data_IF_372027711307
#
_entry.id   IF_372027711307
#
_cell.length_a   1.000
_cell.length_b   1.000
_cell.length_c   1.000
_cell.angle_alpha   90.00
_cell.angle_beta   90.00
_cell.angle_gamma   90.00
#
_symmetry.space_group_name_H-M   'P 1'
#
loop_
_entity.id
_entity.type
_entity.pdbx_description
1 polymer ?
#
# COMPACT_ATOMS: atom_id res chain seq x y z
N UNK A 1 -12.80 -6.39 -20.42
CA UNK A 1 -13.69 -6.29 -19.42
C UNK A 1 -14.56 -4.64 -19.34
N UNK A 2 -15.62 -4.50 -19.10
CA UNK A 2 -16.02 -3.22 -19.28
C UNK A 2 -16.46 -2.62 -17.66
N UNK A 3 -15.94 -1.60 -17.44
CA UNK A 3 -16.68 -1.37 -15.77
C UNK A 3 -17.31 -0.05 -15.93
N UNK A 4 -18.18 -0.03 -15.11
CA UNK A 4 -19.12 1.08 -14.59
C UNK A 4 -19.30 1.54 -13.32
N UNK A 5 -18.94 3.22 -13.28
CA UNK A 5 -19.08 3.94 -12.04
C UNK A 5 -19.92 4.81 -12.22
N UNK A 6 -20.51 5.09 -10.78
CA UNK A 6 -21.60 6.05 -10.30
C UNK A 6 -21.29 7.11 -9.21
N UNK A 7 -21.16 8.09 -9.83
CA UNK A 7 -21.12 9.73 -8.91
C UNK A 7 -22.61 10.54 -8.31
N UNK A 8 -22.60 11.35 -7.43
CA UNK A 8 -23.20 12.59 -7.69
C UNK A 8 -22.48 13.82 -7.98
N UNK A 9 -21.04 13.74 -8.46
CA UNK A 9 -20.36 14.77 -8.98
C UNK A 9 -21.06 15.09 -10.73
N UNK A 10 -21.51 16.14 -10.72
CA UNK A 10 -21.54 16.55 -12.16
C UNK A 10 -20.48 16.96 -12.93
N UNK A 11 -19.67 16.41 -13.86
CA UNK A 11 -18.74 16.42 -14.24
C UNK A 11 -18.12 15.81 -15.90
N UNK A 12 -17.36 16.80 -16.29
CA UNK A 12 -16.95 15.93 -17.69
C UNK A 12 -16.55 14.75 -17.62
N UNK A 13 -16.17 13.45 -18.87
CA UNK A 13 -15.89 11.94 -19.05
C UNK A 13 -14.26 12.40 -18.44
N UNK A 14 -13.46 13.79 -18.79
CA UNK A 14 -12.17 13.20 -18.55
C UNK A 14 -11.86 13.55 -17.27
N UNK A 15 -12.74 14.35 -16.81
CA UNK A 15 -12.31 14.35 -15.08
C UNK A 15 -12.86 13.06 -14.24
N UNK A 16 -13.72 12.35 -14.40
CA UNK A 16 -13.94 11.17 -14.42
C UNK A 16 -12.39 10.07 -14.72
N UNK A 17 -12.21 10.18 -16.04
CA UNK A 17 -10.95 9.24 -16.50
C UNK A 17 -9.57 9.78 -15.55
N UNK A 18 -9.56 10.86 -15.18
CA UNK A 18 -8.40 11.14 -13.95
C UNK A 18 -8.29 10.78 -13.18
N UNK A 19 -9.55 10.72 -12.55
CA UNK A 19 -10.03 10.58 -11.13
C UNK A 19 -10.08 8.70 -11.12
N UNK A 20 -10.45 8.21 -11.59
CA UNK A 20 -10.39 6.73 -12.08
C UNK A 20 -9.00 6.02 -11.92
N UNK A 21 -8.40 7.11 -13.25
CA UNK A 21 -6.63 6.29 -12.90
C UNK A 21 -6.01 7.01 -11.74
N UNK A 22 -6.38 7.79 -11.31
CA UNK A 22 -5.73 8.24 -9.98
C UNK A 22 -5.90 7.23 -8.86
N UNK A 23 -6.89 6.81 -8.49
CA UNK A 23 -7.70 5.53 -7.64
C UNK A 23 -6.53 4.36 -8.39
N UNK A 24 -6.74 4.28 -9.67
CA UNK A 24 -5.60 2.82 -9.94
C UNK A 24 -4.60 2.83 -9.20
N UNK A 25 -3.82 4.32 -8.95
CA UNK A 25 -2.66 4.51 -8.65
C UNK A 25 -2.69 4.12 -7.20
N UNK A 26 -3.76 4.26 -6.27
CA UNK A 26 -4.10 3.56 -5.05
C UNK A 26 -3.49 2.18 -4.77
N UNK A 27 -4.48 1.64 -5.49
CA UNK A 27 -4.72 -0.08 -5.60
C UNK A 27 -2.72 -0.53 -5.90
N UNK A 28 -2.38 -0.20 -7.40
CA UNK A 28 -0.97 -0.20 -7.21
C UNK A 28 -0.06 -0.22 -6.56
N UNK A 29 -0.14 1.30 -5.96
CA UNK A 29 1.10 1.67 -5.21
C UNK A 29 1.04 1.34 -2.95
N UNK A 30 -0.18 0.97 -2.88
CA UNK A 30 -0.44 0.23 -1.63
C UNK A 30 -1.05 -1.20 -2.29
N UNK A 31 -2.28 -1.54 -2.35
CA UNK A 31 -2.43 -2.96 -1.61
C UNK A 31 -1.63 -4.25 -2.61
N UNK A 32 -1.21 -3.92 -4.34
CA UNK A 32 -0.31 -4.71 -4.35
C UNK A 32 0.89 -4.76 -3.74
N UNK A 33 1.91 -3.83 -3.10
CA UNK A 33 2.78 -4.20 -2.03
C UNK A 33 2.59 -5.08 -0.88
N UNK A 34 1.22 -4.46 -0.30
CA UNK A 34 0.91 -5.40 0.73
C UNK A 34 0.72 -6.91 -0.07
N UNK A 35 -0.30 -7.04 -0.41
CA UNK A 35 -0.41 -8.51 -0.66
C UNK A 35 0.93 -8.92 -1.16
N UNK A 36 1.89 -8.70 -2.16
CA UNK A 36 3.14 -9.11 -2.17
C UNK A 36 4.11 -9.49 -2.14
N UNK A 37 4.84 -8.07 -1.50
CA UNK A 37 5.99 -8.13 -0.92
C UNK A 37 5.86 -8.06 0.39
N UNK A 38 4.89 -8.06 0.88
CA UNK A 38 4.17 -8.03 2.69
C UNK A 38 3.28 -9.17 2.64
N UNK A 39 3.01 -9.94 1.92
CA UNK A 39 2.76 -11.12 1.70
C UNK A 39 1.50 -11.37 2.69
N UNK A 40 0.53 -10.13 2.23
CA UNK A 40 -1.14 -10.19 2.99
C UNK A 40 -1.74 -11.52 2.84
N UNK A 41 -2.00 -11.87 1.41
CA UNK A 41 -2.86 -12.55 0.41
C UNK A 41 -2.33 -13.94 1.69
N UNK A 42 -1.04 -14.31 2.15
CA UNK A 42 -0.37 -15.51 2.18
C UNK A 42 -0.97 -15.86 4.23
N UNK A 43 -1.27 -14.31 4.59
CA UNK A 43 -1.34 -14.33 6.05
C UNK A 43 -2.49 -15.33 6.71
N UNK A 44 -1.96 -16.55 7.19
CA UNK A 44 -2.83 -17.02 7.78
C UNK A 44 -3.47 -16.36 9.56
N UNK A 45 -3.24 -15.13 9.50
CA UNK A 45 -3.72 -14.19 10.54
C UNK A 45 -5.37 -14.62 10.73
N UNK A 46 -5.70 -15.44 11.84
CA UNK A 46 -7.03 -14.94 12.36
C UNK A 46 -7.14 -14.82 13.61
N UNK A 47 -8.04 -14.08 14.05
CA UNK A 47 -8.80 -14.03 15.35
C UNK A 47 -9.40 -12.16 15.21
N UNK A 48 -10.41 -11.84 16.24
CA UNK A 48 -10.80 -10.46 16.18
C UNK A 48 -10.01 -9.54 15.48
N UNK A 49 -9.43 -8.86 15.82
CA UNK A 49 -8.93 -7.41 15.22
C UNK A 49 -7.48 -7.39 14.78
N UNK A 50 -6.85 -8.63 14.39
CA UNK A 50 -5.52 -9.45 14.25
C UNK A 50 -5.65 -8.87 12.33
N UNK A 51 -6.32 -9.56 11.84
CA UNK A 51 -5.62 -8.90 10.55
C UNK A 51 -6.00 -7.31 10.03
N UNK A 52 -6.88 -6.61 11.10
CA UNK A 52 -7.17 -5.17 10.53
C UNK A 52 -5.85 -4.84 10.87
N UNK A 53 -5.40 -4.98 12.23
CA UNK A 53 -4.06 -4.15 13.03
C UNK A 53 -2.60 -4.73 12.26
N UNK A 54 -3.11 -5.76 11.50
CA UNK A 54 -1.81 -5.66 11.00
C UNK A 54 -1.67 -5.38 9.74
N UNK A 55 -2.29 -5.12 8.65
CA UNK A 55 -2.92 -4.03 7.73
C UNK A 55 -2.57 -2.82 7.94
N UNK A 56 -2.79 -2.37 8.88
CA UNK A 56 -2.96 -0.64 9.15
C UNK A 56 -1.43 -0.62 9.57
N UNK A 57 -0.72 -1.84 10.40
CA UNK A 57 0.99 -1.61 10.14
C UNK A 57 1.68 -1.81 9.15
N UNK A 58 1.24 -2.81 8.24
CA UNK A 58 1.67 -2.84 6.94
C UNK A 58 1.73 -1.61 6.15
N UNK A 59 0.88 -0.95 6.22
CA UNK A 59 0.32 0.28 6.06
C UNK A 59 1.50 1.22 6.30
N UNK A 60 1.46 1.47 8.08
CA UNK A 60 2.62 2.76 8.49
C UNK A 60 4.27 2.21 7.84
N UNK A 61 4.26 0.59 7.73
CA UNK A 61 5.72 0.37 7.34
C UNK A 61 5.82 1.05 5.83
N UNK A 62 4.81 0.74 4.75
CA UNK A 62 5.10 1.30 3.17
C UNK A 62 5.30 2.88 3.24
N UNK A 63 4.71 3.56 4.42
CA UNK A 63 4.43 4.60 4.48
C UNK A 63 5.90 5.31 4.92
N UNK A 64 6.25 4.62 5.73
CA UNK A 64 7.49 5.05 6.41
C UNK A 64 8.87 4.91 5.44
N UNK A 65 8.79 3.83 4.92
CA UNK A 65 9.46 3.42 3.70
C UNK A 65 10.08 4.41 2.58
N UNK A 66 8.56 4.67 2.14
CA UNK A 66 8.66 6.17 1.21
C UNK A 66 9.15 7.42 1.43
N UNK A 67 8.22 7.74 2.93
CA UNK A 67 9.17 9.01 3.42
C UNK A 67 10.62 9.23 3.33
N UNK A 68 11.16 7.68 3.56
CA UNK A 68 12.69 7.76 3.58
C UNK A 68 13.47 7.81 2.20
N UNK A 69 12.49 7.57 1.29
CA UNK A 69 12.99 8.14 -0.13
C UNK A 69 12.90 6.51 -1.18
N UNK A 70 12.46 5.35 -0.13
CA UNK A 70 12.60 4.29 -1.22
C UNK A 70 11.49 3.91 -2.50
N UNK A 71 12.15 3.69 -3.70
CA UNK A 71 10.95 3.78 -4.88
C UNK A 71 10.24 2.09 -4.56
N UNK A 72 11.45 1.29 -4.17
CA UNK A 72 11.03 -0.20 -4.79
C UNK A 72 10.90 -0.68 -3.08
N UNK A 73 9.77 -1.25 -2.55
CA UNK A 73 9.25 -1.92 -1.41
C UNK A 73 9.86 -3.11 -1.02
N UNK A 74 10.35 -3.55 -2.62
CA UNK A 74 11.25 -5.26 -2.19
C UNK A 74 12.52 -5.00 -2.31
N UNK A 75 13.50 -3.89 -2.59
CA UNK A 75 14.72 -3.62 -2.17
C UNK A 75 14.65 -3.18 -0.46
N UNK A 76 13.81 -2.04 -0.58
CA UNK A 76 13.97 -1.82 0.84
C UNK A 76 13.31 -3.16 1.90
N UNK A 77 12.84 -3.67 1.75
CA UNK A 77 12.36 -5.26 2.64
C UNK A 77 13.94 -5.96 2.31
N UNK A 78 14.37 -6.39 1.22
CA UNK A 78 15.42 -6.61 1.48
C UNK A 78 16.90 -6.33 2.27
N UNK A 79 17.15 -4.87 2.71
CA UNK A 79 17.54 -4.62 2.95
C UNK A 79 17.66 -3.78 4.72
N UNK A 80 16.30 -4.21 4.86
CA UNK A 80 15.72 -3.47 5.93
C UNK A 80 15.57 -5.28 6.85
N UNK A 81 14.99 -5.63 6.31
CA UNK A 81 14.27 -6.95 7.16
C UNK A 81 14.67 -7.56 8.49
N UNK A 82 16.45 -7.48 8.19
CA UNK A 82 17.38 -8.46 8.91
C UNK A 82 18.01 -7.43 9.77
N UNK A 83 17.90 -5.99 9.51
CA UNK A 83 18.82 -4.64 10.31
C UNK A 83 18.06 -3.95 11.11
N UNK A 84 17.69 -4.44 12.23
CA UNK A 84 16.78 -3.74 13.57
C UNK A 84 17.56 -2.24 13.20
N UNK A 85 18.76 -2.11 13.56
CA UNK A 85 19.57 -0.90 13.97
C UNK A 85 19.35 0.45 12.63
N UNK A 86 19.21 -0.21 11.45
CA UNK A 86 18.60 0.76 10.31
C UNK A 86 17.03 0.65 10.31
N UNK A 87 16.23 -0.08 10.84
CA UNK A 87 14.60 0.38 11.15
C UNK A 87 14.70 1.09 11.89
N UNK A 88 15.67 1.17 13.39
CA UNK A 88 15.20 2.04 13.64
C UNK A 88 15.80 3.56 13.70
N UNK A 89 16.62 3.54 12.52
CA UNK A 89 17.23 5.17 11.88
C UNK A 89 16.22 5.67 11.28
N UNK A 90 15.45 4.77 10.56
CA UNK A 90 14.06 5.42 9.73
C UNK A 90 13.13 6.03 10.50
N UNK A 91 12.98 6.32 11.73
CA UNK A 91 11.64 6.38 12.95
C UNK A 91 12.69 8.01 13.35
N UNK A 92 13.76 8.24 13.04
CA UNK A 92 14.52 9.51 13.98
C UNK A 92 13.98 10.60 12.48
#
# INVERSE_FOLDING_TARGET
MVAYYISSLVADAEIFAQGIRGHWGIENRLHWSKDVVFQEDRSSITGAHAPANMSIIRSIVINLLRSNGFSSMTIAQRLISNNIPTLLALLQ
#
